data_IF_625314265478
#
_entry.id   IF_625314265478
#
_cell.length_a   1.000
_cell.length_b   1.000
_cell.length_c   1.000
_cell.angle_alpha   90.00
_cell.angle_beta   90.00
_cell.angle_gamma   90.00
#
_symmetry.space_group_name_H-M   'P 1'
#
loop_
_entity.id
_entity.type
_entity.pdbx_description
1 polymer ?
#
# COMPACT_ATOMS: atom_id res chain seq x y z
N UNK A 1 25.24 -2.56 23.54
CA UNK A 1 24.84 -3.33 22.42
C UNK A 1 23.56 -2.22 21.51
N UNK A 2 23.54 -1.48 20.14
CA UNK A 2 22.29 -1.44 19.62
C UNK A 2 21.30 -2.47 19.37
N UNK A 3 20.15 -2.49 19.92
CA UNK A 3 19.61 -3.19 19.88
C UNK A 3 18.65 -3.07 18.05
N UNK A 4 18.91 -4.31 17.40
CA UNK A 4 18.64 -4.56 16.70
C UNK A 4 17.15 -4.20 16.07
N UNK A 5 17.35 -3.47 14.90
CA UNK A 5 16.05 -2.90 14.69
C UNK A 5 14.53 -3.93 14.12
N UNK A 6 13.51 -4.05 14.72
CA UNK A 6 12.53 -5.11 15.19
C UNK A 6 12.35 -4.71 12.87
N UNK A 7 12.01 -5.78 12.25
CA UNK A 7 11.72 -6.04 11.13
C UNK A 7 9.84 -5.89 10.83
N UNK A 8 9.94 -4.59 9.73
CA UNK A 8 8.91 -4.36 9.27
C UNK A 8 8.85 -4.73 7.53
N UNK A 9 8.00 -5.34 6.97
CA UNK A 9 7.53 -6.17 5.94
C UNK A 9 6.30 -4.93 5.16
N UNK A 10 5.83 -4.86 3.96
CA UNK A 10 4.61 -4.67 3.51
C UNK A 10 5.01 -4.58 2.00
N UNK A 11 3.70 -4.60 1.25
CA UNK A 11 4.21 -4.94 -0.68
C UNK A 11 3.04 -3.68 -0.90
N UNK A 12 3.26 -3.44 -2.08
CA UNK A 12 2.61 -2.34 -2.95
C UNK A 12 2.33 -3.10 -4.62
N UNK A 13 1.30 -3.15 -4.95
CA UNK A 13 0.71 -3.69 -5.79
C UNK A 13 1.09 -2.68 -7.16
N UNK A 14 1.66 -3.63 -7.95
CA UNK A 14 2.07 -2.51 -9.39
C UNK A 14 0.64 -2.34 -10.16
N UNK A 15 -0.57 -1.85 -9.88
CA UNK A 15 -1.90 -1.44 -10.42
C UNK A 15 -1.93 -0.21 -10.79
N UNK A 16 -0.85 0.41 -11.71
CA UNK A 16 -1.35 1.59 -12.51
C UNK A 16 -0.46 2.53 -11.14
N UNK A 17 -1.09 4.25 -11.70
CA UNK A 17 -0.37 4.93 -10.94
C UNK A 17 -1.19 5.39 -9.30
N UNK A 18 0.22 5.72 -8.70
CA UNK A 18 -0.40 5.84 -6.67
C UNK A 18 -1.42 6.80 -6.83
N UNK A 19 -2.09 6.84 -6.23
CA UNK A 19 -3.28 8.55 -5.91
C UNK A 19 -2.89 8.39 -4.21
N UNK A 20 -3.77 9.95 -3.72
CA UNK A 20 -3.67 10.08 -2.67
C UNK A 20 -3.90 8.88 -1.66
N UNK A 21 -5.08 8.35 -1.80
CA UNK A 21 -5.30 7.42 -0.69
C UNK A 21 -3.99 6.68 -0.55
N UNK A 22 -3.28 6.22 -1.59
CA UNK A 22 -1.92 5.05 -1.25
C UNK A 22 -0.82 6.12 -0.54
N UNK A 23 -0.66 7.31 -0.82
CA UNK A 23 0.19 8.20 -0.20
C UNK A 23 -0.28 8.51 1.53
N UNK A 24 -1.68 8.97 1.21
CA UNK A 24 -1.55 8.85 2.76
C UNK A 24 -1.83 7.54 3.92
N UNK A 25 -2.35 6.55 2.98
CA UNK A 25 -2.89 5.41 4.03
C UNK A 25 -1.92 4.75 4.05
N UNK A 26 -0.51 4.89 3.37
CA UNK A 26 0.06 3.55 3.02
C UNK A 26 2.10 4.31 3.41
N UNK A 27 2.17 5.04 2.36
CA UNK A 27 3.38 5.68 2.22
C UNK A 27 4.24 6.62 3.17
N UNK A 28 3.17 7.23 3.44
CA UNK A 28 3.39 8.49 4.79
C UNK A 28 3.81 7.54 5.86
N UNK A 29 3.67 6.34 6.14
CA UNK A 29 4.13 6.13 7.33
C UNK A 29 4.89 5.18 6.99
N UNK A 30 5.25 4.30 5.63
CA UNK A 30 6.30 4.24 5.32
C UNK A 30 7.78 4.89 5.30
N UNK A 31 7.56 5.87 5.05
CA UNK A 31 8.39 6.91 5.30
C UNK A 31 8.75 7.14 6.66
N UNK A 32 7.84 7.12 7.79
CA UNK A 32 8.15 7.53 9.38
C UNK A 32 8.64 6.13 9.54
N UNK A 33 8.21 4.91 8.93
CA UNK A 33 9.04 3.34 9.32
C UNK A 33 9.98 3.42 9.56
N UNK A 34 10.58 3.72 8.20
CA UNK A 34 12.30 3.78 7.79
C UNK A 34 13.25 4.57 8.77
N UNK A 35 12.81 5.51 9.49
CA UNK A 35 13.75 6.09 10.42
C UNK A 35 13.95 5.09 11.89
N UNK A 36 12.64 4.38 12.47
CA UNK A 36 12.54 3.45 13.24
C UNK A 36 13.05 2.13 13.50
N UNK A 37 12.47 1.43 11.81
CA UNK A 37 12.51 -0.15 11.90
C UNK A 37 13.60 -0.59 10.79
N UNK A 38 13.95 -1.60 10.71
CA UNK A 38 14.61 -2.45 9.67
C UNK A 38 13.64 -2.80 8.57
N UNK A 39 13.31 -2.09 7.28
CA UNK A 39 12.26 -1.79 6.34
C UNK A 39 12.57 -2.32 5.11
N UNK A 40 11.60 -3.80 4.55
CA UNK A 40 11.31 -4.46 3.71
C UNK A 40 10.30 -3.73 3.12
N UNK A 41 10.51 -3.24 2.06
CA UNK A 41 9.13 -2.74 0.79
C UNK A 41 9.04 -3.58 0.00
N UNK A 42 8.09 -3.90 -0.97
CA UNK A 42 8.63 -5.00 -2.07
C UNK A 42 7.46 -4.59 -3.18
N UNK A 43 7.82 -4.38 -4.28
CA UNK A 43 6.71 -4.44 -5.21
C UNK A 43 6.29 -5.47 -5.77
N UNK A 44 4.75 -5.93 -5.12
CA UNK A 44 4.04 -7.16 -5.28
C UNK A 44 3.63 -7.63 -6.97
N UNK A 45 4.81 -7.98 -7.73
CA UNK A 45 4.38 -8.60 -8.82
C UNK A 45 3.86 -9.85 -9.41
N UNK A 46 4.66 -10.70 -8.14
CA UNK A 46 3.41 -11.98 -8.24
C UNK A 46 2.08 -12.23 -7.95
N UNK A 47 1.64 -11.14 -7.39
CA UNK A 47 0.28 -11.06 -6.73
C UNK A 47 -0.22 -10.45 -7.71
N UNK A 48 0.27 -9.69 -8.71
CA UNK A 48 -0.64 -9.42 -9.77
C UNK A 48 -0.68 -10.29 -10.96
N UNK A 49 -0.24 -11.45 -10.75
CA UNK A 49 -0.75 -12.11 -11.98
C UNK A 49 -1.61 -13.21 -11.65
N UNK A 50 -2.42 -12.62 -10.56
CA UNK A 50 -3.52 -13.51 -10.52
C UNK A 50 -5.08 -12.85 -11.37
N UNK A 51 -4.72 -11.75 -11.66
CA UNK A 51 -5.65 -10.71 -12.70
C UNK A 51 -4.95 -11.28 -14.33
N UNK A 52 -3.69 -12.17 -14.43
CA UNK A 52 -3.54 -12.06 -16.19
C UNK A 52 -3.29 -10.46 -16.75
N UNK A 53 -2.28 -10.07 -16.05
CA UNK A 53 -1.96 -8.36 -16.86
C UNK A 53 -1.31 -8.48 -17.58
N UNK A 54 -1.27 -7.78 -18.67
CA UNK A 54 0.28 -7.41 -20.00
C UNK A 54 1.30 -7.65 -19.40
N UNK A 55 2.23 -8.55 -19.77
CA UNK A 55 3.53 -8.30 -19.37
C UNK A 55 4.56 -6.64 -19.52
N UNK A 56 4.36 -6.04 -20.54
CA UNK A 56 4.77 -4.81 -20.13
C UNK A 56 3.84 -4.26 -19.47
N UNK A 57 2.80 -3.42 -19.95
CA UNK A 57 1.79 -3.05 -18.30
C UNK A 57 2.76 -3.43 -16.94
N UNK A 58 2.74 -4.97 -16.74
CA UNK A 58 3.15 -5.29 -15.46
C UNK A 58 4.65 -4.66 -15.08
N UNK A 59 5.76 -4.64 -16.47
CA UNK A 59 6.94 -3.93 -16.44
C UNK A 59 7.14 -2.50 -16.28
N UNK A 60 6.23 -2.02 -16.88
CA UNK A 60 6.10 -0.41 -16.31
C UNK A 60 5.75 -0.06 -15.43
N UNK A 61 4.56 -0.77 -15.05
CA UNK A 61 3.99 -0.41 -13.36
C UNK A 61 4.77 -0.61 -12.55
N UNK A 62 5.80 -1.64 -11.89
CA UNK A 62 6.75 -2.14 -11.29
C UNK A 62 7.90 -1.08 -10.99
N UNK A 63 8.23 -0.50 -12.50
CA UNK A 63 9.47 0.88 -12.41
C UNK A 63 8.82 2.01 -11.64
N UNK A 64 7.12 2.64 -12.36
CA UNK A 64 6.52 3.46 -12.29
C UNK A 64 6.37 3.71 -10.69
N UNK A 65 5.68 2.23 -10.06
CA UNK A 65 5.49 2.14 -8.58
C UNK A 65 6.12 2.33 -7.56
N UNK A 66 7.43 1.52 -8.03
CA UNK A 66 9.31 2.12 -7.53
C UNK A 66 9.70 3.16 -7.24
N UNK A 67 9.26 4.31 -8.49
CA UNK A 67 9.87 5.33 -8.85
C UNK A 67 9.12 6.28 -7.96
N UNK A 68 7.70 6.06 -7.98
CA UNK A 68 6.69 7.07 -7.27
C UNK A 68 6.74 6.86 -5.44
N UNK A 69 7.30 5.77 -5.33
CA UNK A 69 7.32 5.24 -3.63
C UNK A 69 8.57 6.32 -3.85
N UNK A 70 9.87 6.14 -4.04
CA UNK A 70 10.98 6.69 -4.06
C UNK A 70 10.89 8.78 -4.02
N UNK A 71 10.35 8.97 -5.03
CA UNK A 71 9.88 10.30 -5.12
C UNK A 71 9.05 10.45 -4.21
N UNK A 72 8.17 9.78 -3.76
CA UNK A 72 7.57 10.31 -2.17
C UNK A 72 7.78 10.39 -0.45
N UNK A 73 8.83 10.05 -0.69
CA UNK A 73 9.90 10.14 0.33
C UNK A 73 10.76 8.56 0.98
N UNK A 74 10.59 7.97 0.23
CA UNK A 74 11.33 6.03 0.88
C UNK A 74 12.73 6.89 0.18
N UNK A 75 13.67 5.98 1.14
CA UNK A 75 15.41 6.61 0.96
C UNK A 75 16.04 4.92 0.36
N UNK A 76 16.32 4.81 -0.48
CA UNK A 76 16.91 3.91 -1.06
C UNK A 76 17.63 2.70 -0.03
N UNK A 77 18.85 4.21 1.03
CA UNK A 77 19.85 3.80 1.49
C UNK A 77 19.11 3.48 3.16
N UNK A 78 18.33 3.68 3.48
CA UNK A 78 17.19 3.28 4.73
C UNK A 78 16.81 2.21 4.74
N UNK A 79 16.17 1.79 3.86
CA UNK A 79 14.70 0.48 3.23
C UNK A 79 15.49 -0.81 2.29
N UNK A 80 14.92 -1.47 1.88
CA UNK A 80 15.12 -2.48 1.28
C UNK A 80 13.71 -2.52 0.46
N UNK A 81 14.11 -2.04 -0.71
CA UNK A 81 13.43 -1.41 -2.13
C UNK A 81 13.55 -2.94 -3.10
N UNK A 82 12.46 -3.86 -3.14
CA UNK A 82 12.86 -4.58 -4.53
C UNK A 82 11.52 -5.29 -4.86
N UNK A 83 11.22 -6.15 -6.01
CA UNK A 83 10.36 -6.83 -6.44
C UNK A 83 10.35 -7.93 -6.23
N UNK A 84 9.10 -8.22 -5.43
CA UNK A 84 9.04 -9.69 -4.56
C UNK A 84 9.32 -10.71 -5.63
N UNK A 85 9.60 -10.93 -6.97
CA UNK A 85 9.88 -11.92 -8.21
C UNK A 85 11.42 -12.03 -8.11
N UNK A 86 12.35 -10.73 -7.31
CA UNK A 86 13.71 -10.93 -7.26
C UNK A 86 13.98 -11.50 -6.19
N UNK A 87 12.96 -11.98 -5.29
CA UNK A 87 13.34 -13.34 -4.33
C UNK A 87 12.87 -14.35 -4.39
N UNK A 88 13.63 -15.53 -5.26
CA UNK A 88 12.74 -16.56 -5.55
C UNK A 88 12.80 -17.64 -4.55
N UNK A 89 13.50 -16.81 -3.24
CA UNK A 89 13.16 -18.00 -1.83
C UNK A 89 12.43 -18.04 -1.48
N UNK A 90 11.04 -17.32 -1.94
CA UNK A 90 9.57 -16.89 -1.08
C UNK A 90 8.72 -18.12 -2.38
N UNK A 91 9.51 -18.44 -2.93
CA UNK A 91 8.26 -19.13 -4.00
C UNK A 91 8.78 -20.79 -3.96
N UNK A 92 9.43 -21.37 -3.09
CA UNK A 92 10.02 -21.77 -2.54
C UNK A 92 9.01 -22.52 -0.76
N UNK A 93 9.34 -21.29 -0.38
CA UNK A 93 8.54 -21.49 1.28
C UNK A 93 6.80 -21.54 0.89
N UNK A 94 6.70 -20.73 -0.30
CA UNK A 94 5.06 -20.86 -0.87
C UNK A 94 5.17 -21.81 -0.88
N UNK A 95 5.91 -22.57 -1.56
CA UNK A 95 5.43 -24.31 -2.09
C UNK A 95 5.15 -25.35 -0.73
N UNK A 96 6.25 -25.17 0.39
CA UNK A 96 6.32 -25.60 1.68
C UNK A 96 4.98 -25.47 2.52
N UNK A 97 4.52 -24.23 2.53
CA UNK A 97 3.29 -23.25 3.28
C UNK A 97 2.17 -23.92 2.53
N UNK A 98 1.96 -24.11 1.33
CA UNK A 98 1.01 -24.79 0.46
C UNK A 98 0.26 -26.31 1.23
N UNK A 99 1.66 -26.73 1.53
CA UNK A 99 1.35 -28.02 2.38
C UNK A 99 0.51 -28.10 3.87
N UNK A 100 0.90 -27.17 4.19
CA UNK A 100 -0.04 -26.74 5.55
C UNK A 100 -1.13 -25.57 5.04
N UNK A 101 -1.50 -25.51 4.19
CA UNK A 101 -2.65 -24.69 4.12
C UNK A 101 -4.13 -25.56 3.75
N UNK A 102 -5.54 -25.78 4.25
CA UNK A 102 -6.27 -26.36 4.13
C UNK A 102 -7.24 -25.35 3.10
N UNK A 103 -7.88 -26.42 2.02
CA UNK A 103 -8.73 -25.90 1.24
C UNK A 103 -10.09 -25.35 1.37
N UNK A 104 -10.46 -25.84 2.89
CA UNK A 104 -11.64 -24.92 3.16
C UNK A 104 -11.31 -23.75 3.98
N UNK A 105 -10.06 -23.43 4.38
CA UNK A 105 -9.45 -22.22 5.47
C UNK A 105 -9.37 -21.08 3.82
N UNK A 106 -8.97 -21.54 2.90
CA UNK A 106 -8.65 -20.60 1.99
C UNK A 106 -9.82 -20.31 1.33
N UNK A 107 -11.09 -21.09 1.20
CA UNK A 107 -12.44 -20.38 0.96
C UNK A 107 -13.17 -20.06 1.21
N UNK A 108 -13.01 -19.41 2.45
CA UNK A 108 -13.56 -19.14 3.43
C UNK A 108 -13.22 -18.06 3.62
N UNK A 109 -12.08 -16.64 3.04
CA UNK A 109 -11.49 -15.65 3.30
C UNK A 109 -12.52 -15.03 2.04
N UNK A 110 -12.82 -13.93 2.73
CA UNK A 110 -13.86 -12.85 2.24
C UNK A 110 -13.56 -12.21 1.01
N UNK A 111 -12.23 -11.92 0.71
CA UNK A 111 -11.23 -10.90 -0.14
C UNK A 111 -11.45 -11.92 -1.45
N UNK A 112 -11.27 -13.37 -1.42
CA UNK A 112 -11.46 -15.16 -2.72
C UNK A 112 -12.87 -14.39 -2.74
N UNK A 113 -14.02 -14.89 -1.74
CA UNK A 113 -15.29 -14.55 -2.58
C UNK A 113 -14.95 -13.30 -3.41
N UNK A 114 -15.11 -12.11 -2.96
CA UNK A 114 -15.29 -10.67 -3.75
C UNK A 114 -14.53 -10.96 -5.21
N UNK A 115 -13.37 -11.11 -5.11
CA UNK A 115 -12.29 -11.64 -6.41
C UNK A 115 -13.10 -12.66 -7.00
N UNK A 116 -13.79 -13.97 -6.59
CA UNK A 116 -14.24 -14.48 -7.55
C UNK A 116 -15.65 -13.81 -8.73
N UNK A 117 -16.31 -12.90 -7.70
CA UNK A 117 -17.60 -12.04 -7.83
C UNK A 117 -17.40 -11.10 -8.98
N UNK A 118 -15.74 -10.65 -8.86
CA UNK A 118 -15.81 -9.66 -9.74
C UNK A 118 -15.05 -10.18 -10.57
N UNK A 119 -14.57 -11.38 -10.96
CA UNK A 119 -13.63 -12.25 -11.93
C UNK A 119 -14.20 -13.84 -12.09
N UNK A 120 -15.74 -14.07 -12.30
CA UNK A 120 -15.51 -15.22 -12.64
C UNK A 120 -15.19 -16.50 -13.41
N UNK A 121 -15.22 -15.52 -14.66
CA UNK A 121 -14.28 -16.51 -15.95
C UNK A 121 -12.54 -16.49 -15.13
N UNK A 122 -12.18 -16.48 -14.40
CA UNK A 122 -10.66 -16.12 -14.08
C UNK A 122 -10.61 -16.63 -12.62
N UNK A 123 -11.13 -18.04 -12.04
CA UNK A 123 -10.65 -18.32 -10.81
C UNK A 123 -9.82 -19.27 -10.63
N UNK A 124 -8.47 -18.54 -10.83
CA UNK A 124 -7.61 -19.46 -10.91
C UNK A 124 -6.87 -20.21 -9.76
N UNK A 125 -5.97 -20.91 -9.47
CA UNK A 125 -5.51 -21.44 -8.07
C UNK A 125 -4.57 -20.41 -7.63
N UNK A 126 -3.83 -19.62 -8.14
CA UNK A 126 -3.26 -18.17 -7.54
C UNK A 126 -3.92 -17.68 -6.60
N UNK A 127 -5.33 -17.31 -7.45
CA UNK A 127 -6.31 -16.93 -6.64
C UNK A 127 -6.55 -17.53 -5.47
N UNK A 128 -6.89 -18.59 -5.67
CA UNK A 128 -7.51 -19.28 -3.93
C UNK A 128 -5.97 -19.01 -3.20
N UNK A 129 -5.04 -19.09 -3.42
CA UNK A 129 -3.78 -19.18 -2.61
C UNK A 129 -2.77 -18.34 -2.44
N UNK A 130 -3.41 -16.92 -2.83
CA UNK A 130 -2.70 -15.61 -2.73
C UNK A 130 -2.17 -15.41 -0.88
N UNK A 131 -3.67 -15.80 -0.27
CA UNK A 131 -3.44 -15.54 1.49
C UNK A 131 -2.07 -16.16 1.54
N UNK A 132 -2.12 -17.25 1.34
CA UNK A 132 -0.65 -18.27 1.37
C UNK A 132 0.77 -17.34 0.73
N UNK A 133 1.07 -16.87 0.01
CA UNK A 133 1.90 -16.05 -0.63
C UNK A 133 1.94 -14.65 0.07
N UNK A 134 1.03 -14.28 0.87
CA UNK A 134 0.93 -13.03 1.19
C UNK A 134 1.43 -13.68 2.89
N UNK A 135 1.04 -14.48 3.01
CA UNK A 135 1.97 -15.01 4.92
C UNK A 135 3.37 -15.21 3.99
N UNK A 136 3.47 -15.53 3.27
CA UNK A 136 4.92 -16.26 2.90
C UNK A 136 6.07 -14.62 2.81
N UNK A 137 5.11 -13.67 2.24
CA UNK A 137 5.89 -12.84 1.90
C UNK A 137 6.99 -11.78 3.41
N UNK A 138 5.67 -11.94 4.26
CA UNK A 138 5.91 -11.93 5.60
C UNK A 138 6.91 -12.27 6.30
N UNK A 139 6.59 -14.21 5.88
CA UNK A 139 7.72 -14.77 6.94
C UNK A 139 8.58 -15.05 6.74
N UNK A 140 8.83 -15.06 5.52
CA UNK A 140 10.40 -15.03 4.83
C UNK A 140 11.22 -14.54 4.89
N UNK A 141 10.69 -13.16 5.30
CA UNK A 141 11.76 -12.51 6.50
C UNK A 141 11.63 -12.07 7.81
N UNK A 142 11.07 -12.58 8.45
CA UNK A 142 10.86 -13.15 9.58
C UNK A 142 10.03 -11.42 10.31
N UNK A 143 9.34 -10.86 9.41
CA UNK A 143 8.69 -9.40 10.35
C UNK A 143 7.95 -9.83 11.11
N UNK A 144 8.42 -8.93 12.14
CA UNK A 144 7.52 -8.79 13.68
C UNK A 144 6.46 -7.86 13.54
N UNK A 145 6.27 -6.85 12.85
CA UNK A 145 5.52 -5.63 12.27
C UNK A 145 4.93 -5.78 10.69
N UNK A 146 3.37 -5.48 10.28
CA UNK A 146 3.04 -5.47 9.21
C UNK A 146 2.06 -4.11 9.33
N UNK A 147 2.78 -2.88 8.79
CA UNK A 147 1.50 -1.86 8.54
C UNK A 147 0.50 -2.77 7.28
N UNK A 148 -0.44 -3.06 7.95
CA UNK A 148 -1.96 -2.73 7.38
C UNK A 148 -3.17 -1.80 7.95
N UNK A 149 -3.46 -1.66 6.78
CA UNK A 149 -5.47 -1.45 7.31
C UNK A 149 -6.31 -2.23 7.90
N UNK A 150 -6.96 -1.72 8.41
CA UNK A 150 -8.01 -2.64 9.05
C UNK A 150 -9.09 -3.74 8.00
N UNK A 151 -8.66 -3.54 6.89
CA UNK A 151 -9.44 -4.51 6.10
C UNK A 151 -8.11 -5.29 5.79
N UNK A 152 -7.16 -5.24 6.15
CA UNK A 152 -5.90 -6.67 6.04
C UNK A 152 -5.91 -7.39 7.00
N UNK A 153 -6.94 -7.32 8.44
CA UNK A 153 -6.42 -8.00 9.44
C UNK A 153 -6.78 -9.44 9.32
N UNK A 154 -7.54 -10.23 8.28
CA UNK A 154 -7.62 -11.33 8.37
C UNK A 154 -7.00 -11.87 7.28
N UNK A 155 -5.69 -11.14 6.60
CA UNK A 155 -4.25 -11.78 5.84
C UNK A 155 -3.31 -12.02 6.94
N UNK A 156 -3.37 -11.13 7.96
CA UNK A 156 -2.32 -11.05 9.02
C UNK A 156 -2.79 -12.31 9.98
N UNK A 157 -3.84 -12.65 10.40
CA UNK A 157 -4.44 -13.60 11.21
C UNK A 157 -4.06 -14.99 10.19
N UNK A 158 -4.42 -14.84 9.13
CA UNK A 158 -3.71 -16.62 8.34
C UNK A 158 -1.79 -16.12 8.59
N UNK A 159 -1.21 -15.31 8.37
CA UNK A 159 0.31 -15.21 8.49
C UNK A 159 0.28 -15.92 9.88
N UNK A 160 -0.17 -15.57 10.81
CA UNK A 160 -0.13 -16.32 12.09
C UNK A 160 -0.70 -17.57 12.30
N UNK A 161 -1.42 -18.08 12.09
CA UNK A 161 -2.09 -19.28 12.12
C UNK A 161 -0.94 -20.27 10.97
N UNK A 162 -0.01 -19.75 9.94
CA UNK A 162 0.89 -20.66 8.95
C UNK A 162 2.08 -20.68 9.94
N UNK A 163 2.18 -19.14 10.64
CA UNK A 163 3.70 -18.80 11.63
C UNK A 163 3.48 -20.61 12.42
N UNK A 164 2.46 -20.15 13.54
CA UNK A 164 2.09 -21.70 14.39
C UNK A 164 1.93 -22.43 14.07
N UNK A 165 1.12 -23.21 13.05
CA UNK A 165 1.18 -24.45 12.75
C UNK A 165 2.53 -24.97 12.02
N UNK A 166 3.15 -24.37 11.48
CA UNK A 166 4.66 -24.40 10.90
C UNK A 166 5.91 -24.19 12.66
N UNK A 167 5.45 -24.11 13.47
CA UNK A 167 6.55 -24.00 14.33
C UNK A 167 5.49 -25.01 15.23
N UNK A 168 5.11 -25.44 15.87
CA UNK A 168 4.29 -26.46 16.24
C UNK A 168 4.32 -27.85 15.54
N UNK A 169 4.15 -27.71 14.12
CA UNK A 169 4.98 -29.14 13.52
C UNK A 169 6.20 -29.61 13.51
N UNK A 170 7.20 -28.54 13.24
CA UNK A 170 8.45 -28.71 12.75
C UNK A 170 9.51 -28.07 13.77
N UNK A 171 9.01 -26.76 14.68
CA UNK A 171 9.70 -26.53 15.72
C UNK A 171 9.77 -25.17 15.54
N UNK A 172 10.08 -23.83 16.36
CA UNK A 172 9.96 -22.43 16.23
C UNK A 172 11.08 -21.98 15.29
N UNK A 173 10.87 -21.40 14.51
CA UNK A 173 10.79 -20.36 13.25
C UNK A 173 10.42 -18.93 13.07
N UNK A 174 9.23 -19.16 12.96
CA UNK A 174 8.51 -17.79 12.73
C UNK A 174 8.02 -16.94 13.60
N UNK A 175 8.06 -15.68 13.75
CA UNK A 175 7.77 -14.78 14.72
C UNK A 175 6.10 -14.50 14.44
N UNK A 176 5.62 -14.41 15.81
CA UNK A 176 4.37 -13.88 15.22
C UNK A 176 4.06 -12.62 14.26
N UNK A 177 3.54 -12.27 13.37
CA UNK A 177 3.24 -11.37 12.97
C UNK A 177 2.55 -9.92 13.50
N UNK A 178 2.35 -8.70 13.80
CA UNK A 178 1.58 -8.35 14.47
C UNK A 178 1.35 -6.77 13.37
N UNK A 179 -0.08 -6.67 13.28
CA UNK A 179 -0.49 -5.29 13.07
C UNK A 179 0.08 -4.54 13.30
N UNK A 180 0.15 -3.17 12.39
CA UNK A 180 1.03 -2.11 12.90
C UNK A 180 0.96 -0.87 11.81
N UNK A 181 0.66 0.07 13.43
CA UNK A 181 0.43 1.55 12.45
C UNK A 181 0.19 2.99 13.56
N UNK A 182 0.90 3.61 13.64
CA UNK A 182 0.83 4.59 14.80
C UNK A 182 0.01 5.41 15.25
N UNK A 183 -1.41 4.73 15.27
CA UNK A 183 -2.42 4.79 15.97
C UNK A 183 -2.96 6.03 15.79
N UNK A 184 -2.64 7.12 14.30
CA UNK A 184 -3.21 8.26 14.00
C UNK A 184 -4.07 6.99 13.10
N UNK A 185 -5.29 8.24 12.90
CA UNK A 185 -6.54 7.29 12.47
C UNK A 185 -5.81 7.24 10.94
N UNK A 186 -5.80 6.28 10.47
CA UNK A 186 -5.31 6.07 8.92
C UNK A 186 -6.33 6.65 8.34
N UNK A 187 -5.98 7.75 7.38
CA UNK A 187 -6.12 8.72 6.71
C UNK A 187 -7.08 8.07 5.79
N UNK A 188 -8.74 8.28 5.77
CA UNK A 188 -9.68 7.60 4.91
C UNK A 188 -9.82 8.72 3.83
N UNK A 189 -9.51 8.77 2.49
CA UNK A 189 -9.52 9.88 1.69
C UNK A 189 -10.52 9.33 0.68
N UNK A 190 -11.72 9.69 0.67
CA UNK A 190 -12.56 9.20 0.52
C UNK A 190 -12.77 9.70 -1.21
N UNK A 191 -13.32 9.19 -1.79
CA UNK A 191 -13.69 9.62 -3.94
C UNK A 191 -14.50 11.14 -3.11
N UNK A 192 -13.87 11.94 -4.60
CA UNK A 192 -14.47 13.82 -4.78
C UNK A 192 -15.86 13.29 -5.46
N UNK A 193 -16.17 12.23 -5.78
CA UNK A 193 -17.58 12.19 -6.42
C UNK A 193 -18.76 12.71 -5.42
N UNK A 194 -18.71 12.33 -4.09
CA UNK A 194 -19.64 12.52 -2.77
C UNK A 194 -20.47 11.01 -2.68
N UNK A 195 -20.23 10.02 -2.60
CA UNK A 195 -21.08 8.75 -2.65
C UNK A 195 -20.19 7.96 -1.55
N UNK A 196 -19.29 8.27 -1.17
CA UNK A 196 -18.82 8.10 0.41
C UNK A 196 -17.90 6.91 0.15
N UNK A 197 -17.71 6.53 -1.00
CA UNK A 197 -16.80 5.21 -1.33
C UNK A 197 -15.55 5.46 -1.11
N UNK A 198 -14.47 4.92 -0.67
CA UNK A 198 -13.17 5.23 -1.07
C UNK A 198 -12.37 5.53 -2.07
N UNK A 199 -11.25 6.33 -2.27
CA UNK A 199 -10.87 7.16 -3.23
C UNK A 199 -10.18 5.85 -4.19
N UNK A 200 -10.37 5.19 -5.27
CA UNK A 200 -9.57 4.01 -5.62
C UNK A 200 -9.56 4.50 -6.99
N UNK A 201 -9.00 3.74 -7.92
CA UNK A 201 -8.16 3.91 -9.17
C UNK A 201 -9.79 3.31 -10.19
N UNK A 202 -10.67 2.13 -9.86
CA UNK A 202 -11.04 1.62 -10.54
C UNK A 202 -13.10 2.34 -10.91
N UNK A 203 -12.91 3.59 -10.22
CA UNK A 203 -14.42 3.52 -9.79
C UNK A 203 -14.69 4.92 -11.24
N UNK A 204 -14.10 6.20 -10.89
CA UNK A 204 -14.08 6.96 -11.14
C UNK A 204 -12.66 7.93 -11.75
N UNK A 205 -12.10 8.51 -12.78
CA UNK A 205 -10.74 9.15 -12.96
C UNK A 205 -10.65 10.26 -13.00
N UNK A 206 -12.01 10.98 -12.97
CA UNK A 206 -12.10 12.72 -12.59
C UNK A 206 -12.42 12.41 -10.83
N UNK A 207 -12.87 11.69 -9.89
CA UNK A 207 -13.17 11.60 -8.85
C UNK A 207 -11.72 11.38 -7.77
N UNK A 208 -10.81 10.70 -8.63
CA UNK A 208 -9.61 10.26 -7.91
C UNK A 208 -8.47 11.65 -8.53
N UNK A 209 -7.28 12.00 -7.53
CA UNK A 209 -6.05 12.45 -7.26
C UNK A 209 -5.45 11.60 -7.49
N UNK A 210 -4.40 11.44 -8.56
CA UNK A 210 -3.54 10.69 -8.93
C UNK A 210 -1.72 11.45 -8.53
N UNK A 211 -0.68 10.92 -8.08
CA UNK A 211 0.42 11.80 -7.67
C UNK A 211 1.35 12.24 -8.94
N UNK A 212 0.45 11.70 -10.12
CA UNK A 212 0.95 11.64 -11.54
C UNK A 212 0.07 12.88 -12.17
N UNK A 213 -0.74 13.25 -11.66
CA UNK A 213 -1.80 14.25 -12.15
C UNK A 213 -1.05 15.57 -12.58
N UNK A 214 -1.06 16.35 -13.80
CA UNK A 214 -0.96 17.42 -14.03
C UNK A 214 -1.59 18.69 -13.04
N UNK A 215 -0.91 19.72 -13.05
CA UNK A 215 -1.16 20.99 -12.15
C UNK A 215 -2.74 21.24 -12.75
N UNK A 216 -3.11 21.30 -13.88
CA UNK A 216 -4.18 21.71 -14.87
C UNK A 216 -5.33 20.26 -14.37
N UNK A 217 -5.13 18.98 -14.24
CA UNK A 217 -5.82 17.56 -13.55
C UNK A 217 -6.42 18.30 -12.10
N UNK A 218 -5.17 18.62 -11.83
CA UNK A 218 -5.87 18.36 -9.97
C UNK A 218 -6.61 19.29 -9.68
N UNK A 219 -6.49 20.64 -10.55
CA UNK A 219 -7.46 21.98 -10.59
C UNK A 219 -8.70 21.53 -10.85
N UNK A 220 -8.62 20.99 -11.94
CA UNK A 220 -9.82 20.64 -12.80
C UNK A 220 -10.85 19.78 -11.98
N UNK A 221 -10.28 18.32 -11.58
CA UNK A 221 -10.61 17.16 -10.49
C UNK A 221 -11.15 17.91 -8.99
N UNK A 222 -10.53 19.13 -8.77
CA UNK A 222 -11.02 19.75 -7.27
C UNK A 222 -11.92 20.56 -7.42
N UNK A 223 -11.99 21.46 -8.76
CA UNK A 223 -13.35 22.05 -9.25
C UNK A 223 -14.20 21.38 -9.46
N UNK A 224 -14.21 20.48 -9.83
CA UNK A 224 -15.28 19.57 -10.33
C UNK A 224 -16.20 18.23 -8.89
N UNK A 225 -15.34 18.21 -7.45
CA UNK A 225 -15.59 17.91 -6.96
C UNK A 225 -16.86 18.12 -5.89
N UNK A 226 -17.61 16.98 -5.81
CA UNK A 226 -18.99 17.32 -5.05
C UNK A 226 -19.33 18.00 -3.82
N UNK A 227 -20.06 19.16 -3.81
CA UNK A 227 -20.08 19.43 -2.74
C UNK A 227 -22.12 19.71 -2.52
N UNK A 228 -22.35 20.42 -1.50
CA UNK A 228 -23.92 20.80 -1.46
C UNK A 228 -23.85 22.24 -1.81
N UNK A 229 -25.26 22.64 -1.48
CA UNK A 229 -25.73 24.00 -2.39
C UNK A 229 -25.61 24.95 -1.23
N UNK A 230 -24.82 24.74 0.18
CA UNK A 230 -24.37 25.58 0.91
C UNK A 230 -24.42 25.02 2.35
N UNK A 231 -23.43 25.90 3.38
CA UNK A 231 -24.32 25.36 4.94
C UNK A 231 -25.14 26.53 5.25
N UNK A 232 -25.72 25.76 6.07
CA UNK A 232 -26.54 25.90 6.83
C UNK A 232 -26.52 26.12 8.58
N UNK A 233 -26.60 26.86 8.81
CA UNK A 233 -26.03 27.40 10.67
C UNK A 233 -26.27 26.11 11.27
N UNK A 234 -25.77 25.82 11.88
CA UNK A 234 -26.33 24.78 12.78
C UNK A 234 -26.70 23.55 12.48
N UNK A 235 -26.54 23.36 10.88
CA UNK A 235 -26.74 22.12 10.30
C UNK A 235 -25.55 21.29 10.87
N UNK A 236 -25.23 19.51 10.46
CA UNK A 236 -23.72 19.06 10.33
C UNK A 236 -22.98 19.58 8.98
N UNK A 237 -21.91 19.21 8.68
CA UNK A 237 -21.43 19.21 7.88
C UNK A 237 -21.60 18.21 7.21
N UNK A 238 -21.85 18.38 5.52
CA UNK A 238 -22.71 16.90 4.80
C UNK A 238 -21.04 16.62 4.39
N UNK A 239 -21.22 15.17 4.18
CA UNK A 239 -19.90 13.94 4.16
C UNK A 239 -19.22 14.50 2.98
N UNK A 240 -19.76 14.57 2.15
CA UNK A 240 -18.48 15.27 0.48
C UNK A 240 -17.56 16.56 1.07
N UNK A 241 -18.38 17.50 1.56
CA UNK A 241 -17.70 18.67 2.23
C UNK A 241 -16.60 18.28 3.38
N UNK A 242 -16.60 17.48 4.48
CA UNK A 242 -15.95 16.89 5.31
C UNK A 242 -15.08 16.17 4.46
N UNK A 243 -15.01 14.94 3.33
CA UNK A 243 -14.21 14.58 3.13
C UNK A 243 -13.22 15.54 2.47
N UNK A 244 -13.34 16.85 1.95
CA UNK A 244 -12.58 17.94 1.04
C UNK A 244 -11.73 18.80 2.06
N UNK A 245 -12.55 19.29 3.33
CA UNK A 245 -11.77 19.57 4.35
C UNK A 245 -10.62 18.76 5.25
N UNK A 246 -11.22 17.66 5.27
CA UNK A 246 -9.98 15.95 6.07
C UNK A 246 -8.49 16.30 4.78
N UNK A 247 -9.05 16.65 3.59
CA UNK A 247 -7.92 16.25 2.38
C UNK A 247 -7.47 17.48 2.31
N UNK A 248 -8.41 18.58 2.72
CA UNK A 248 -7.00 20.45 3.08
C UNK A 248 -6.24 19.84 4.64
N UNK A 249 -6.88 19.49 5.34
CA UNK A 249 -6.13 19.25 6.83
C UNK A 249 -4.98 18.49 6.48
N UNK A 250 -4.71 17.50 5.11
CA UNK A 250 -3.17 17.07 4.99
C UNK A 250 -2.21 18.02 3.95
N UNK A 251 -2.81 18.59 3.02
CA UNK A 251 -1.84 19.64 2.75
C UNK A 251 -1.97 21.45 2.61
N UNK A 252 -3.14 21.89 3.62
CA UNK A 252 -3.18 23.37 3.62
C UNK A 252 -2.81 23.56 4.92
N UNK A 253 -2.52 24.86 5.21
CA UNK A 253 -2.16 25.33 6.85
C UNK A 253 -3.23 25.52 7.43
N UNK A 254 -2.91 25.17 8.64
CA UNK A 254 -4.34 24.99 10.20
C UNK A 254 -5.03 25.90 9.94
N UNK A 255 -4.71 27.42 9.77
CA UNK A 255 -5.56 28.64 9.68
C UNK A 255 -6.49 28.65 8.27
N UNK A 256 -5.63 28.17 7.13
CA UNK A 256 -6.72 28.09 6.11
C UNK A 256 -7.61 26.80 6.11
N UNK A 257 -7.41 25.83 6.92
CA UNK A 257 -8.26 24.62 7.31
C UNK A 257 -9.77 25.14 8.13
N UNK A 258 -9.05 26.18 8.98
CA UNK A 258 -10.15 26.68 10.25
C UNK A 258 -10.89 27.80 9.71
N UNK A 259 -10.11 28.50 8.41
CA UNK A 259 -11.15 29.73 8.11
C UNK A 259 -11.88 29.30 7.27
N UNK A 260 -12.02 28.22 6.59
CA UNK A 260 -12.98 27.71 5.67
C UNK A 260 -14.17 26.53 6.41
N UNK A 261 -14.00 26.00 7.75
CA UNK A 261 -14.55 25.06 8.70
C UNK A 261 -15.47 26.77 9.41
N UNK A 262 -15.05 27.70 9.39
CA UNK A 262 -15.27 28.46 10.70
C UNK A 262 -16.11 29.37 9.19
N UNK A 263 -16.42 29.52 8.41
CA UNK A 263 -17.30 30.32 7.09
C UNK A 263 -18.35 29.00 6.36
N UNK A 264 -18.18 27.73 6.77
CA UNK A 264 -19.23 26.75 6.54
C UNK A 264 -20.21 26.60 8.05
N UNK A 265 -19.36 26.61 9.33
CA UNK A 265 -20.63 27.32 10.15
C UNK A 265 -21.37 28.20 10.16
N UNK A 266 -20.72 29.26 9.74
CA UNK A 266 -21.44 30.67 9.61
C UNK A 266 -22.24 30.67 8.42
N UNK A 267 -22.50 29.54 7.63
CA UNK A 267 -23.59 29.95 6.29
C UNK A 267 -22.82 30.65 5.61
N UNK A 268 -21.61 30.93 5.30
CA UNK A 268 -20.97 31.77 4.71
C UNK A 268 -20.01 31.50 3.25
N UNK A 269 -19.91 30.34 3.41
CA UNK A 269 -18.30 29.32 2.87
C UNK A 269 -18.55 29.36 1.13
N UNK A 270 -17.60 29.58 0.69
CA UNK A 270 -18.02 30.02 -0.93
C UNK A 270 -16.96 28.60 -1.69
N UNK A 271 -17.80 27.32 -1.97
CA UNK A 271 -17.18 25.97 -2.28
C UNK A 271 -16.16 26.68 -3.19
N UNK A 272 -16.42 27.51 -4.43
CA UNK A 272 -15.81 27.83 -5.65
C UNK A 272 -14.62 28.27 -5.24
N UNK A 273 -14.35 29.22 -3.90
CA UNK A 273 -12.82 30.10 -3.61
C UNK A 273 -12.55 28.42 -2.94
N UNK A 274 -12.52 27.55 -1.94
CA UNK A 274 -12.22 26.26 -0.67
C UNK A 274 -11.67 25.32 -1.70
N UNK A 275 -12.52 25.12 -3.20
CA UNK A 275 -11.63 23.89 -3.71
C UNK A 275 -10.46 24.79 -4.53
N UNK A 276 -10.70 26.20 -4.94
CA UNK A 276 -9.50 26.62 -5.34
C UNK A 276 -8.50 26.53 -4.76
N UNK A 277 -8.84 26.95 -3.64
CA UNK A 277 -7.64 27.18 -2.30
C UNK A 277 -7.30 25.52 -2.29
N UNK A 278 -7.74 24.48 -2.19
CA UNK A 278 -7.09 23.45 -2.55
C UNK A 278 -6.57 22.63 -3.22
N UNK A 279 -7.20 22.87 -5.17
CA UNK A 279 -6.37 22.82 -5.83
C UNK A 279 -4.49 23.90 -5.51
N UNK A 280 -4.40 24.69 -5.15
CA UNK A 280 -3.41 25.32 -5.44
C UNK A 280 -2.39 24.82 -4.57
N UNK A 281 -2.98 23.91 -3.07
CA UNK A 281 -2.20 23.65 -2.33
C UNK A 281 -2.31 22.16 -2.05
N UNK A 282 -2.96 21.19 -2.92
CA UNK A 282 -2.48 19.92 -3.53
C UNK A 282 -1.68 20.05 -4.67
N UNK A 283 -1.32 21.28 -5.70
CA UNK A 283 -0.21 21.31 -6.35
C UNK A 283 1.06 21.48 -5.64
N UNK A 284 1.02 22.36 -4.91
CA UNK A 284 2.19 22.66 -4.19
C UNK A 284 2.66 21.04 -3.62
N UNK A 285 1.72 20.53 -2.87
CA UNK A 285 2.54 19.03 -2.56
C UNK A 285 2.44 17.93 -3.66
N UNK A 286 2.05 17.90 -4.69
CA UNK A 286 1.70 17.15 -5.40
C UNK A 286 3.06 17.06 -6.05
N UNK A 287 3.38 18.35 -7.39
CA UNK A 287 4.01 18.86 -8.31
C UNK A 287 5.45 18.32 -7.74
N UNK A 288 5.86 18.28 -6.54
CA UNK A 288 7.61 17.70 -6.57
C UNK A 288 7.95 16.15 -6.40
N UNK A 289 6.50 15.79 -5.68
CA UNK A 289 6.67 13.98 -6.02
C UNK A 289 6.65 13.86 -7.59
N UNK A 290 5.81 14.06 -8.68
CA UNK A 290 5.46 14.26 -10.02
C UNK A 290 7.15 14.60 -10.62
N UNK A 291 7.19 15.70 -10.33
CA UNK A 291 8.81 15.67 -11.02
C UNK A 291 9.74 14.76 -10.58
N UNK A 292 10.01 14.47 -9.49
CA UNK A 292 11.14 13.79 -8.68
C UNK A 292 10.50 12.39 -9.35
N UNK A 293 9.47 11.89 -9.63
CA UNK A 293 9.26 10.80 -9.79
C UNK A 293 9.39 10.80 -11.86
N UNK A 294 8.89 11.39 -12.36
CA UNK A 294 9.69 11.39 -13.53
C UNK A 294 11.09 11.92 -13.93
N UNK A 295 11.74 12.11 -13.32
CA UNK A 295 13.35 12.07 -13.41
C UNK A 295 13.75 10.74 -12.90
N UNK A 296 13.49 10.29 -11.91
CA UNK A 296 13.78 8.98 -12.02
C UNK A 296 13.36 7.61 -13.16
N UNK A 297 12.11 8.02 -13.42
CA UNK A 297 11.70 6.99 -14.37
C UNK A 297 12.14 7.67 -15.81
N UNK A 298 13.29 8.48 -15.74
CA UNK A 298 13.80 8.99 -17.25
C UNK A 298 15.23 7.82 -17.15
N UNK A 299 15.89 7.59 -15.60
CA UNK A 299 16.75 6.74 -15.49
C UNK A 299 16.56 5.60 -15.14
N UNK A 300 15.97 4.43 -15.49
CA UNK A 300 15.66 3.38 -15.58
C UNK A 300 16.98 2.22 -14.77
N UNK A 301 18.10 2.74 -15.30
CA UNK A 301 19.25 2.10 -15.03
C UNK A 301 19.65 2.05 -13.48
N UNK A 302 19.17 3.58 -12.85
CA UNK A 302 19.36 3.62 -11.09
C UNK A 302 18.26 2.89 -10.87
N UNK A 303 17.17 3.22 -10.97
CA UNK A 303 15.83 2.38 -10.78
C UNK A 303 15.92 0.78 -10.87
N UNK A 304 16.49 0.10 -11.93
CA UNK A 304 17.03 -1.19 -11.75
C UNK A 304 18.30 -1.53 -10.63
N UNK A 305 19.23 -0.42 -10.44
CA UNK A 305 20.55 -0.93 -9.60
C UNK A 305 19.62 -1.02 -7.89
N UNK A 306 18.56 0.27 -7.64
CA UNK A 306 18.34 -0.08 -6.71
C UNK A 306 17.48 -1.16 -6.42
N UNK A 307 16.67 -1.97 -7.35
CA UNK A 307 15.64 -2.79 -6.99
C UNK A 307 16.67 -4.00 -6.98
N UNK A 308 17.78 -4.27 -7.78
CA UNK A 308 19.03 -5.34 -7.53
C UNK A 308 19.45 -5.37 -6.34
N UNK A 309 20.56 -4.31 -5.73
CA UNK A 309 20.57 -4.06 -4.48
C UNK A 309 19.65 -5.09 -3.22
N UNK A 310 18.23 -4.24 -3.47
CA UNK A 310 17.46 -4.31 -2.42
C UNK A 310 16.91 -5.46 -2.51
N UNK A 311 17.10 -6.83 -3.74
CA UNK A 311 17.02 -8.30 -3.66
C UNK A 311 18.28 -8.63 -3.43
N UNK A 312 19.15 -8.55 -3.66
CA UNK A 312 19.85 -8.85 -2.70
C UNK A 312 20.38 -8.58 -1.44
N UNK A 313 19.92 -7.69 -0.85
CA UNK A 313 19.31 -7.41 0.88
C UNK A 313 19.10 -8.41 1.34
N UNK A 314 17.47 -8.38 0.57
CA UNK A 314 16.26 -9.11 0.74
C UNK A 314 16.76 -10.78 1.03
N UNK A 315 17.43 -11.37 0.28
CA UNK A 315 17.42 -12.76 -0.39
C UNK A 315 18.36 -13.02 0.96
N UNK A 316 19.99 -12.19 1.66
CA UNK A 316 20.31 -12.73 2.81
C UNK A 316 19.44 -13.17 3.80
N UNK A 317 18.50 -12.30 3.93
CA UNK A 317 17.87 -12.76 4.96
C UNK A 317 16.53 -14.00 4.75
N UNK A 318 16.31 -13.57 3.73
CA UNK A 318 15.43 -15.36 3.45
C UNK A 318 16.04 -16.36 3.04
N UNK A 319 17.12 -16.45 2.09
CA UNK A 319 17.58 -17.76 1.99
C UNK A 319 18.06 -18.71 3.90
N UNK A 320 18.24 -17.77 4.63
CA UNK A 320 18.52 -18.06 5.56
C UNK A 320 17.52 -18.55 6.21
N UNK A 321 16.62 -17.76 6.40
CA UNK A 321 14.67 -18.46 6.52
C UNK A 321 14.40 -19.30 6.19
N UNK A 322 15.00 -19.69 5.00
CA UNK A 322 14.49 -20.90 3.85
C UNK A 322 15.34 -21.90 4.65
N UNK A 323 17.10 -21.97 4.92
CA UNK A 323 17.62 -22.81 5.18
C UNK A 323 17.33 -23.56 6.41
N UNK A 324 16.86 -22.48 7.48
CA UNK A 324 16.48 -22.98 8.53
C UNK A 324 14.91 -23.65 8.54
N UNK A 325 13.74 -23.27 7.58
CA UNK A 325 13.10 -24.25 7.42
C UNK A 325 13.08 -25.71 6.96
N UNK A 326 13.97 -25.54 5.72
CA UNK A 326 14.68 -27.43 5.13
C UNK A 326 15.06 -27.87 6.50
N UNK A 327 15.96 -27.19 7.27
CA UNK A 327 16.42 -28.03 8.33
C UNK A 327 15.57 -28.66 9.28
N UNK A 328 14.37 -27.98 9.55
CA UNK A 328 13.45 -28.31 10.62
C UNK A 328 12.48 -28.57 9.75
N UNK A 329 11.56 -28.98 8.78
CA UNK A 329 11.11 -29.84 7.87
C UNK A 329 12.08 -31.48 7.65
N UNK A 330 13.35 -31.46 7.82
CA UNK A 330 14.26 -32.70 7.28
C UNK A 330 14.78 -32.97 5.57
N UNK A 331 14.69 -31.38 5.06
CA UNK A 331 14.51 -31.60 3.68
C UNK A 331 16.18 -31.38 3.19
N UNK A 332 16.97 -31.07 3.95
CA UNK A 332 18.79 -31.44 4.03
C UNK A 332 19.45 -32.56 3.91
N UNK A 333 19.86 -33.03 2.74
CA UNK A 333 20.24 -34.45 2.93
C UNK A 333 21.87 -34.44 3.02
N UNK A 334 22.66 -33.25 2.66
CA UNK A 334 23.90 -33.34 2.26
C UNK A 334 24.25 -31.38 3.01
#
# INVERSE_FOLDING_TARGET
MATEKEIVVSGIRPTGYLHLGNYFGAIRNYIRMQEEFNCYFFVADWHSLTTHPNPKDLQANVMRVLAENIASGLDPEKVTLYAQSHVPEIAELYLLMNMLAYKGELERVPTFKDKVRLQPENVNAGLLTYPVLMSVDILIQRAVKVPVGKDQGQHLEMARNFAQRFNERYGNLFPEPEAFNYGDNLVRILSLDGKGGKMSKSENEMATIYLSDSDEQIRQKLRKAKTDSGGVPGEPMPESVANLIEIMKLVSTPDTVQFYVDAFNAGSIRYGDMKTQLGEDMVKFISPIREKAAALQADPTYLRKIMKEGAEKARVNAAQTLQQARNLIGLNYY
#
